data_IF_899119931633
#
_entry.id   IF_899119931633
#
_cell.length_a   1.000
_cell.length_b   1.000
_cell.length_c   1.000
_cell.angle_alpha   90.00
_cell.angle_beta   90.00
_cell.angle_gamma   90.00
#
_symmetry.space_group_name_H-M   'P 1'
#
loop_
_entity.id
_entity.type
_entity.pdbx_description
1 polymer ?
#
# COMPACT_ATOMS: atom_id res chain seq x y z
N UNK A 1 8.26 9.99 -18.25
CA UNK A 1 7.19 8.95 -18.00
C UNK A 1 6.53 9.66 -16.69
N UNK A 2 5.15 9.73 -16.60
CA UNK A 2 4.84 10.48 -15.45
C UNK A 2 4.32 9.18 -14.57
N UNK A 3 4.89 9.28 -13.38
CA UNK A 3 4.20 8.25 -12.50
C UNK A 3 3.17 8.22 -12.40
N UNK A 4 2.60 6.85 -11.73
CA UNK A 4 1.18 6.39 -11.70
C UNK A 4 1.01 7.16 -10.30
N UNK A 5 -0.77 7.66 -10.42
CA UNK A 5 -1.38 7.78 -8.86
C UNK A 5 -2.00 7.17 -8.45
N UNK A 6 -2.33 7.24 -6.87
CA UNK A 6 -3.47 6.21 -6.42
C UNK A 6 -3.60 7.04 -4.72
N UNK A 7 -4.69 6.96 -4.39
CA UNK A 7 -5.56 7.58 -3.35
C UNK A 7 -5.32 6.54 -2.19
N UNK A 8 -4.33 7.35 -1.02
CA UNK A 8 -4.01 7.00 0.16
C UNK A 8 -4.58 7.15 0.98
N UNK A 9 -5.46 6.33 2.10
CA UNK A 9 -5.74 6.63 3.42
C UNK A 9 -5.13 6.61 4.29
N UNK A 10 -5.23 7.13 5.40
CA UNK A 10 -4.07 7.23 6.17
C UNK A 10 -5.03 6.65 7.74
N UNK A 11 -3.84 5.43 8.37
CA UNK A 11 -4.73 4.45 9.24
C UNK A 11 -5.89 3.81 8.77
N UNK A 12 -5.82 3.42 7.69
CA UNK A 12 -7.36 2.55 6.89
C UNK A 12 -7.29 1.31 8.09
N UNK A 13 -8.58 0.94 8.71
CA UNK A 13 -8.62 -0.16 9.44
C UNK A 13 -8.99 -1.53 8.60
N UNK A 14 -9.70 -1.76 7.36
CA UNK A 14 -9.85 -2.40 6.40
C UNK A 14 -9.66 -2.52 5.06
N UNK A 15 -9.95 -3.26 3.67
CA UNK A 15 -10.12 -2.66 2.70
C UNK A 15 -10.86 -1.94 2.18
N UNK A 16 -12.25 -1.82 3.16
CA UNK A 16 -13.21 -1.29 2.67
C UNK A 16 -12.86 0.24 3.00
N UNK A 17 -12.30 0.83 3.63
CA UNK A 17 -11.66 2.19 3.62
C UNK A 17 -11.03 2.44 2.74
N UNK A 18 -10.13 1.71 1.38
CA UNK A 18 -9.48 2.04 0.56
C UNK A 18 -10.43 2.10 -0.43
N UNK A 19 -11.62 1.49 -0.61
CA UNK A 19 -12.63 1.15 -1.79
C UNK A 19 -13.40 2.54 -1.76
N UNK A 20 -13.86 3.27 -1.02
CA UNK A 20 -14.42 4.72 -0.60
C UNK A 20 -14.26 5.42 -2.02
N UNK A 21 -15.00 6.05 -2.93
CA UNK A 21 -14.87 7.27 -3.72
C UNK A 21 -14.43 8.17 -3.30
N UNK A 22 -13.36 8.86 -4.36
CA UNK A 22 -12.16 9.89 -3.68
C UNK A 22 -12.15 10.79 -5.43
N UNK A 23 -11.82 12.31 -4.87
CA UNK A 23 -11.57 13.31 -5.58
C UNK A 23 -9.76 12.73 -6.41
N UNK A 24 -9.68 12.74 -7.74
CA UNK A 24 -8.75 12.60 -8.11
C UNK A 24 -6.98 13.32 -7.58
N UNK A 25 -7.45 14.89 -7.83
CA UNK A 25 -6.81 15.61 -6.82
C UNK A 25 -6.56 15.09 -5.55
N UNK A 26 -6.97 14.01 -4.69
CA UNK A 26 -6.62 13.55 -4.21
C UNK A 26 -5.20 12.46 -3.87
N UNK A 27 -5.62 11.81 -5.28
CA UNK A 27 -4.44 10.42 -5.46
C UNK A 27 -2.90 11.46 -5.00
N UNK A 28 -1.73 10.82 -4.88
CA UNK A 28 -0.76 10.73 -5.05
C UNK A 28 0.54 10.55 -5.90
N UNK A 29 0.76 10.81 -6.91
CA UNK A 29 2.02 10.07 -7.20
C UNK A 29 3.20 9.04 -6.33
N UNK A 30 3.28 7.90 -7.04
CA UNK A 30 3.97 7.25 -6.09
C UNK A 30 4.96 5.99 -7.17
N UNK A 31 6.08 5.34 -5.85
CA UNK A 31 6.99 4.40 -6.28
C UNK A 31 6.80 3.12 -5.76
N UNK A 32 7.02 1.96 -6.48
CA UNK A 32 7.10 0.69 -6.38
C UNK A 32 8.41 0.55 -5.80
N UNK A 33 8.90 -0.19 -4.36
CA UNK A 33 10.13 0.37 -4.08
C UNK A 33 10.42 -1.68 -4.35
N UNK A 34 9.46 -2.19 -3.77
CA UNK A 34 9.61 -4.00 -3.87
C UNK A 34 7.76 -4.06 -3.99
N UNK A 35 7.97 -5.04 -4.57
CA UNK A 35 6.44 -6.68 -4.76
C UNK A 35 6.50 -7.31 -3.76
N UNK A 36 5.91 -7.53 -2.72
CA UNK A 36 5.22 -8.82 -1.35
C UNK A 36 4.24 -9.54 -2.16
N UNK A 37 5.12 -10.45 -2.29
CA UNK A 37 3.90 -11.54 -2.51
C UNK A 37 3.55 -13.01 -1.05
N UNK A 38 2.61 -12.55 -0.57
CA UNK A 38 1.75 -13.36 0.10
C UNK A 38 0.62 -14.47 -0.20
N UNK A 39 0.34 -15.17 0.47
CA UNK A 39 -0.52 -16.78 0.34
C UNK A 39 -1.87 -16.08 0.25
N UNK A 40 -2.62 -16.60 -0.21
CA UNK A 40 -4.00 -16.14 -0.25
C UNK A 40 -4.84 -15.91 1.32
N UNK A 41 -4.51 -16.95 1.88
CA UNK A 41 -4.67 -16.75 3.34
C UNK A 41 -4.44 -15.92 4.08
N UNK A 42 -3.02 -15.30 4.12
CA UNK A 42 -2.02 -14.42 4.60
C UNK A 42 -2.63 -12.99 3.91
N UNK A 43 -3.18 -12.84 2.74
CA UNK A 43 -3.47 -11.86 1.98
C UNK A 43 -5.14 -11.31 2.84
N UNK A 44 -5.75 -12.18 3.06
CA UNK A 44 -7.71 -12.07 3.29
C UNK A 44 -7.19 -11.86 4.86
N UNK A 45 -6.37 -12.83 5.73
CA UNK A 45 -5.63 -11.75 6.78
C UNK A 45 -5.77 -10.46 6.73
N UNK A 46 -4.75 -10.39 6.13
CA UNK A 46 -4.35 -8.78 5.90
C UNK A 46 -5.04 -7.36 5.31
N UNK A 47 -6.19 -7.93 4.80
CA UNK A 47 -7.00 -6.74 4.31
C UNK A 47 -8.19 -6.59 5.52
N UNK A 48 -8.75 -7.87 5.63
CA UNK A 48 -9.60 -7.60 6.92
C UNK A 48 -8.98 -6.78 8.37
N UNK A 49 -7.51 -6.90 8.18
CA UNK A 49 -7.28 -6.23 9.64
C UNK A 49 -5.72 -5.59 9.19
N UNK A 50 -5.76 -4.14 8.88
CA UNK A 50 -4.78 -3.04 8.06
C UNK A 50 -4.28 -2.77 9.45
N UNK A 51 -4.50 -2.44 11.10
CA UNK A 51 -4.04 -2.17 12.11
C UNK A 51 -3.45 -3.28 12.78
N UNK A 52 -3.04 -4.22 12.69
CA UNK A 52 -2.22 -5.23 12.98
C UNK A 52 -0.66 -4.92 12.14
N UNK A 53 0.41 -5.56 13.20
CA UNK A 53 1.58 -5.92 12.61
C UNK A 53 1.91 -6.95 11.83
N UNK A 54 2.88 -6.49 10.74
CA UNK A 54 2.89 -7.16 9.34
C UNK A 54 4.88 -7.36 9.32
N UNK A 55 4.79 -8.97 9.54
CA UNK A 55 6.65 -9.19 9.59
C UNK A 55 6.74 -8.65 8.09
N UNK A 56 6.55 -8.90 6.84
CA UNK A 56 6.79 -8.26 5.61
C UNK A 56 6.68 -6.95 5.39
N UNK A 57 5.84 -5.98 6.16
CA UNK A 57 6.09 -4.39 6.69
C UNK A 57 7.14 -4.19 7.52
N UNK A 58 7.63 -4.54 8.62
CA UNK A 58 8.49 -4.65 9.45
C UNK A 58 10.22 -4.72 8.89
N UNK A 59 10.13 -5.61 7.61
CA UNK A 59 11.37 -5.60 6.86
C UNK A 59 11.56 -4.87 6.09
N UNK A 60 10.52 -4.44 5.68
CA UNK A 60 10.46 -3.13 4.44
C UNK A 60 10.50 -2.37 4.73
N UNK A 61 10.01 -1.89 5.58
CA UNK A 61 9.86 0.00 6.36
C UNK A 61 10.85 1.15 5.78
N UNK A 62 12.06 0.70 5.97
CA UNK A 62 13.14 1.19 5.48
C UNK A 62 12.91 2.05 4.16
N UNK A 63 11.97 1.36 2.96
CA UNK A 63 11.73 1.81 2.17
C UNK A 63 10.80 2.49 1.47
N UNK A 64 9.99 2.64 2.64
CA UNK A 64 8.82 3.58 2.50
C UNK A 64 9.31 4.93 2.91
N UNK A 65 8.76 6.05 2.66
CA UNK A 65 9.32 7.45 2.18
C UNK A 65 8.77 8.07 1.27
N UNK A 66 8.91 9.57 1.94
CA UNK A 66 8.45 10.44 0.78
C UNK A 66 9.70 11.18 0.55
N UNK A 67 9.90 11.05 -1.33
CA UNK A 67 11.31 11.65 -1.75
C UNK A 67 10.78 13.39 -1.76
N UNK A 68 11.74 14.35 -2.08
CA UNK A 68 12.23 15.49 -2.48
C UNK A 68 10.91 15.83 -3.26
N UNK A 69 10.59 14.99 -4.29
CA UNK A 69 9.87 15.56 -5.65
C UNK A 69 8.40 14.83 -4.98
N UNK A 70 7.90 15.04 -3.37
CA UNK A 70 6.83 14.47 -3.00
C UNK A 70 6.07 12.80 -3.88
N UNK A 71 6.97 12.31 -4.11
CA UNK A 71 6.46 10.60 -4.33
C UNK A 71 6.53 9.93 -3.30
N UNK A 72 5.72 8.84 -3.05
CA UNK A 72 5.29 8.00 -2.35
C UNK A 72 5.93 7.15 -2.59
N UNK A 73 7.11 6.49 -1.95
CA UNK A 73 7.99 5.18 -2.22
C UNK A 73 7.12 4.13 -1.36
N UNK A 74 6.76 3.23 -1.84
CA UNK A 74 6.07 2.24 -1.67
C UNK A 74 6.26 0.91 -1.65
N UNK A 75 5.60 -0.11 -0.81
CA UNK A 75 5.84 -1.66 -1.10
C UNK A 75 4.56 -1.80 -1.34
N UNK A 76 4.25 -2.86 -2.55
CA UNK A 76 3.44 -3.19 -3.15
C UNK A 76 2.97 -4.64 -2.69
N UNK A 77 1.89 -4.86 -1.53
CA UNK A 77 1.71 -6.23 -1.23
C UNK A 77 0.57 -6.68 -2.10
N UNK A 78 0.78 -8.08 -2.50
CA UNK A 78 -0.36 -9.06 -3.59
C UNK A 78 0.01 -10.53 -3.34
N UNK A 79 -1.22 -11.15 -4.04
CA UNK A 79 -1.48 -12.32 -3.93
C UNK A 79 -0.67 -12.76 -5.25
N UNK A 80 -0.21 -13.72 -5.64
CA UNK A 80 0.40 -14.59 -6.52
C UNK A 80 -0.14 -14.43 -7.54
N UNK A 81 0.09 -14.00 -8.89
CA UNK A 81 -0.51 -13.55 -10.44
C UNK A 81 -1.68 -12.68 -10.39
N UNK A 82 -2.63 -12.14 -9.05
CA UNK A 82 -2.81 -10.81 -8.87
C UNK A 82 -2.79 -9.85 -9.78
N UNK A 83 -3.72 -8.78 -10.71
CA UNK A 83 -3.73 -7.91 -10.88
C UNK A 83 -3.91 -6.62 -9.89
N UNK A 84 -4.29 -6.92 -8.71
CA UNK A 84 -4.53 -6.48 -7.53
C UNK A 84 -3.49 -6.36 -6.49
N UNK A 85 -3.77 -5.39 -5.57
CA UNK A 85 -2.83 -5.32 -4.43
C UNK A 85 -2.95 -4.27 -3.31
N UNK A 86 -2.41 -4.07 -2.49
CA UNK A 86 -2.10 -2.53 -1.74
C UNK A 86 -0.88 -2.16 -1.90
N UNK A 87 -0.91 -0.54 -2.13
CA UNK A 87 0.53 -0.01 -1.55
C UNK A 87 0.05 -0.10 0.04
N UNK A 88 1.49 -0.18 0.47
CA UNK A 88 1.51 0.35 1.56
C UNK A 88 3.00 1.19 1.71
N UNK A 89 2.92 2.32 2.18
CA UNK A 89 3.05 3.49 2.76
C UNK A 89 3.38 3.66 4.51
N UNK A 90 4.73 2.88 4.98
CA UNK A 90 4.32 2.78 6.82
C UNK A 90 5.59 3.97 7.18
N UNK A 91 6.08 4.82 6.60
CA UNK A 91 6.25 5.55 7.40
C UNK A 91 7.03 5.49 8.41
N UNK A 92 7.91 4.62 8.17
CA UNK A 92 9.00 3.75 9.07
C UNK A 92 7.89 2.88 10.29
N UNK A 93 7.06 2.52 10.09
CA UNK A 93 6.08 1.87 11.10
C UNK A 93 5.99 -0.18 10.81
N UNK A 94 5.23 -0.70 11.61
CA UNK A 94 5.54 -2.08 10.67
C UNK A 94 3.97 -2.31 10.41
N UNK A 95 3.20 -1.66 10.67
CA UNK A 95 1.42 -1.47 10.00
C UNK A 95 1.09 -0.87 8.54
N UNK A 96 0.36 -0.88 7.45
CA UNK A 96 0.30 0.24 6.89
C UNK A 96 -0.44 1.36 7.48
N UNK A 97 0.21 2.79 8.02
CA UNK A 97 0.35 3.62 8.48
C UNK A 97 -0.63 4.53 7.35
N UNK A 98 -0.76 4.36 5.97
CA UNK A 98 -1.31 4.41 4.72
C UNK A 98 -1.23 3.44 3.92
N UNK A 99 -2.37 3.14 3.00
CA UNK A 99 -2.54 2.52 2.37
C UNK A 99 -3.20 2.83 1.39
N UNK A 100 -2.99 2.09 -0.55
CA UNK A 100 -4.02 2.33 -1.52
C UNK A 100 -4.28 1.09 -1.76
N UNK A 101 -5.30 0.87 -2.21
CA UNK A 101 -5.92 -0.09 -3.17
C UNK A 101 -5.61 0.03 -4.91
N UNK A 102 -4.87 -1.07 -5.49
CA UNK A 102 -4.38 -0.30 -6.99
C UNK A 102 -5.17 -1.76 -7.65
N UNK A 103 -5.01 -1.36 -8.64
CA UNK A 103 -5.25 -2.89 -10.10
C UNK A 103 -4.64 -1.99 -11.22
N UNK A 104 -4.84 -3.09 -11.98
CA UNK A 104 -3.93 -3.39 -13.01
C UNK A 104 -2.46 -2.97 -12.83
N UNK A 105 -1.65 -3.47 -12.19
CA UNK A 105 0.08 -2.99 -11.90
C UNK A 105 0.58 -4.63 -11.98
#
# INVERSE_FOLDING_TARGET
MSLSTAFFVKLPYTIYDLLGPHHPDAEKPFVIEKTIYISKIDYENFITDLCVDRWFIEQNRRLCHIDENSNWHCILVKRYRSSDGILVMSGGRVFPYWAAYVRDI
#
